data_IF_416565179888
#
_entry.id   IF_416565179888
#
_cell.length_a   1.000
_cell.length_b   1.000
_cell.length_c   1.000
_cell.angle_alpha   90.00
_cell.angle_beta   90.00
_cell.angle_gamma   90.00
#
_symmetry.space_group_name_H-M   'P 1'
#
loop_
_entity.id
_entity.type
_entity.pdbx_description
1 polymer ?
#
# COMPACT_ATOMS: atom_id res chain seq x y z
N UNK A 1 9.78 18.25 27.25
CA UNK A 1 8.37 18.25 26.93
C UNK A 1 7.35 17.81 27.18
N UNK A 2 6.08 17.61 27.76
CA UNK A 2 5.73 17.36 29.10
C UNK A 2 4.63 15.93 28.68
N UNK A 3 5.09 14.99 29.61
CA UNK A 3 4.25 13.85 29.67
C UNK A 3 2.63 13.58 29.84
N UNK A 4 2.19 14.69 30.56
CA UNK A 4 0.97 14.85 30.85
C UNK A 4 -0.07 15.11 29.47
N UNK A 5 0.46 15.29 28.44
CA UNK A 5 -0.22 15.85 27.40
C UNK A 5 -0.14 14.57 26.31
N UNK A 6 0.68 13.53 26.30
CA UNK A 6 0.56 12.25 25.59
C UNK A 6 -0.74 11.26 26.22
N UNK A 7 -0.43 11.36 27.48
CA UNK A 7 -2.48 10.55 28.01
C UNK A 7 -3.66 11.40 27.49
N UNK A 8 -3.62 12.60 27.53
CA UNK A 8 -4.94 12.94 26.56
C UNK A 8 -4.77 13.31 24.99
N UNK A 9 -4.25 12.41 24.43
CA UNK A 9 -4.03 12.47 22.39
C UNK A 9 -4.86 11.51 22.69
N UNK A 10 -6.68 11.46 22.27
CA UNK A 10 -7.35 10.51 21.79
C UNK A 10 -6.28 9.05 20.87
N UNK A 11 -6.03 7.84 21.04
CA UNK A 11 -5.80 7.01 20.02
C UNK A 11 -6.52 7.35 18.63
N UNK A 12 -5.64 7.52 17.51
CA UNK A 12 -6.18 7.52 16.29
C UNK A 12 -6.89 6.18 16.00
N UNK A 13 -7.90 5.72 16.06
CA UNK A 13 -8.96 4.67 15.93
C UNK A 13 -9.12 5.10 14.15
N UNK A 14 -9.31 5.61 13.45
CA UNK A 14 -9.59 5.83 12.47
C UNK A 14 -8.64 5.91 11.51
N UNK A 15 -7.95 6.90 11.17
CA UNK A 15 -7.17 6.85 10.11
C UNK A 15 -5.69 5.30 10.58
N UNK A 16 -5.12 5.34 11.32
CA UNK A 16 -4.06 4.41 11.63
C UNK A 16 -4.91 2.95 10.90
N UNK A 17 -6.14 2.72 11.22
CA UNK A 17 -6.50 0.84 10.70
C UNK A 17 -6.38 1.18 9.16
N UNK A 18 -7.08 2.54 9.07
CA UNK A 18 -6.87 2.47 7.13
C UNK A 18 -5.43 2.38 6.65
N UNK A 19 -4.66 2.89 6.87
CA UNK A 19 -3.30 3.01 6.35
C UNK A 19 -2.72 1.90 6.68
N UNK A 20 -2.71 0.78 7.73
CA UNK A 20 -2.68 -0.70 7.76
C UNK A 20 -3.44 -1.28 6.86
N UNK A 21 -4.24 -1.22 6.26
CA UNK A 21 -5.37 -2.00 5.66
C UNK A 21 -4.35 -1.77 3.80
N UNK A 22 -4.44 -0.57 3.83
CA UNK A 22 -3.76 -0.42 2.77
C UNK A 22 -2.26 -0.98 2.69
N UNK A 23 -1.96 -0.69 3.71
CA UNK A 23 -0.27 -1.63 3.32
C UNK A 23 -0.18 -2.26 3.70
N UNK A 24 -1.18 -3.51 3.83
CA UNK A 24 -0.98 -5.14 3.68
C UNK A 24 -1.85 -5.28 2.61
N UNK A 25 -2.51 -4.25 2.13
CA UNK A 25 -2.78 -4.94 0.60
C UNK A 25 -2.15 -4.29 -0.39
N UNK A 26 -0.99 -3.67 -0.24
CA UNK A 26 0.21 -3.76 -1.07
C UNK A 26 1.08 -4.79 -0.77
N UNK A 27 1.23 -5.33 0.31
CA UNK A 27 1.75 -7.06 -0.03
C UNK A 27 1.07 -8.07 -0.51
N UNK A 28 -0.07 -7.64 -0.95
CA UNK A 28 -0.79 -8.95 -1.54
C UNK A 28 -0.53 -8.58 -2.71
N UNK A 29 -0.99 -6.97 -3.09
CA UNK A 29 -0.69 -7.39 -4.47
C UNK A 29 0.65 -7.53 -5.23
N UNK A 30 1.65 -7.22 -4.12
CA UNK A 30 3.14 -7.30 -4.58
C UNK A 30 3.31 -8.44 -4.95
N UNK A 31 2.88 -9.21 -4.41
CA UNK A 31 3.24 -10.83 -4.09
C UNK A 31 2.69 -11.79 -5.57
N UNK A 32 1.41 -10.86 -5.58
CA UNK A 32 0.75 -11.38 -7.02
C UNK A 32 1.56 -11.07 -8.22
N UNK A 33 2.08 -9.88 -7.90
CA UNK A 33 2.54 -9.58 -9.16
C UNK A 33 4.22 -10.37 -9.66
N UNK A 34 4.56 -10.15 -8.42
CA UNK A 34 5.73 -11.70 -8.59
C UNK A 34 5.31 -12.82 -9.18
N UNK A 35 3.79 -13.97 -8.71
CA UNK A 35 3.25 -14.74 -9.08
C UNK A 35 2.81 -14.52 -10.59
N UNK A 36 2.71 -13.23 -11.05
CA UNK A 36 2.01 -13.20 -12.20
C UNK A 36 3.99 -13.03 -13.33
N UNK A 37 4.86 -13.16 -13.05
CA UNK A 37 6.04 -12.79 -13.47
C UNK A 37 6.09 -14.02 -13.53
N UNK A 38 6.51 -14.60 -13.14
CA UNK A 38 6.84 -16.10 -12.54
C UNK A 38 6.18 -17.25 -13.92
N UNK A 39 5.25 -16.56 -13.78
CA UNK A 39 3.95 -17.49 -14.58
C UNK A 39 4.35 -17.75 -16.18
N UNK A 40 4.09 -18.81 -16.85
CA UNK A 40 4.32 -19.15 -18.26
C UNK A 40 3.22 -19.19 -19.19
N UNK A 41 2.17 -19.64 -17.84
CA UNK A 41 0.71 -19.84 -18.74
C UNK A 41 -0.01 -18.91 -18.58
N UNK A 42 -0.88 -18.61 -19.67
CA UNK A 42 -1.74 -17.33 -20.10
C UNK A 42 -2.85 -17.07 -18.82
N UNK A 43 -3.32 -18.56 -18.77
CA UNK A 43 -4.40 -18.70 -18.16
C UNK A 43 -4.33 -18.19 -16.46
N UNK A 44 -2.77 -18.46 -15.96
CA UNK A 44 -2.49 -18.00 -14.69
C UNK A 44 -2.36 -16.69 -14.92
N UNK A 45 -1.62 -16.26 -16.03
CA UNK A 45 -1.27 -14.51 -15.98
C UNK A 45 -2.43 -14.07 -15.78
N UNK A 46 -3.91 -14.46 -16.36
CA UNK A 46 -4.69 -13.80 -16.18
C UNK A 46 -5.48 -13.58 -15.10
N UNK A 47 -5.51 -14.56 -14.30
CA UNK A 47 -6.19 -15.01 -13.33
C UNK A 47 -5.40 -13.69 -12.11
N UNK A 48 -4.35 -13.79 -12.21
CA UNK A 48 -3.56 -12.65 -11.35
C UNK A 48 -3.57 -11.48 -11.38
N UNK A 49 -4.17 -11.24 -12.83
CA UNK A 49 -4.05 -9.85 -13.20
C UNK A 49 -5.29 -9.39 -12.61
N UNK A 50 -6.87 -10.39 -12.83
CA UNK A 50 -7.54 -9.95 -12.10
C UNK A 50 -7.53 -9.77 -10.45
N UNK A 51 -7.01 -10.88 -9.99
CA UNK A 51 -6.65 -10.78 -8.48
C UNK A 51 -5.87 -9.10 -8.39
N UNK A 52 -5.25 -9.45 -8.41
CA UNK A 52 -3.99 -7.49 -8.35
C UNK A 52 -5.09 -6.55 -9.10
N UNK A 53 -6.24 -6.48 -9.77
CA UNK A 53 -6.81 -5.63 -9.73
C UNK A 53 -8.26 -5.65 -9.17
N UNK A 54 -8.45 -6.92 -8.47
CA UNK A 54 -9.65 -6.90 -7.15
C UNK A 54 -9.10 -6.54 -6.07
N UNK A 55 -7.75 -6.85 -5.49
CA UNK A 55 -7.38 -5.98 -4.33
C UNK A 55 -6.96 -4.22 -4.71
N UNK A 56 -6.51 -3.48 -5.76
CA UNK A 56 -6.31 -2.32 -6.11
C UNK A 56 -7.71 -1.72 -5.83
N UNK A 57 -8.91 -2.20 -6.28
CA UNK A 57 -10.47 -1.82 -5.98
C UNK A 57 -10.58 -1.55 -4.37
N UNK A 58 -10.43 -2.72 -3.52
CA UNK A 58 -10.27 -2.92 -2.01
C UNK A 58 -9.64 -2.01 -1.92
N UNK A 59 -8.25 -1.44 -2.24
CA UNK A 59 -7.19 -0.24 -1.55
C UNK A 59 -7.80 1.06 -1.81
N UNK A 60 -8.40 1.55 -2.86
CA UNK A 60 -9.17 2.36 -3.36
C UNK A 60 -10.58 3.36 -2.50
N UNK A 61 -11.01 1.37 -1.61
CA UNK A 61 -12.08 1.89 -0.64
C UNK A 61 -11.59 2.23 0.55
N UNK A 62 -10.42 2.09 0.87
CA UNK A 62 -9.82 2.23 2.17
C UNK A 62 -9.34 3.71 1.76
N UNK A 63 -8.92 4.23 0.78
CA UNK A 63 -8.53 5.96 0.11
C UNK A 63 -9.16 6.75 0.45
N UNK A 64 -10.70 6.50 -0.18
CA UNK A 64 -11.61 6.93 -0.65
C UNK A 64 -12.24 7.13 1.25
N UNK A 65 -12.21 6.22 1.66
CA UNK A 65 -12.44 6.25 3.65
C UNK A 65 -11.79 7.38 4.45
N UNK A 66 -10.66 7.30 4.07
CA UNK A 66 -9.83 8.42 4.78
C UNK A 66 -9.96 9.84 4.30
N UNK A 67 -10.02 9.74 2.96
CA UNK A 67 -10.52 11.68 2.70
C UNK A 67 -11.75 12.03 2.98
N UNK A 68 -13.08 10.61 3.09
CA UNK A 68 -13.95 11.11 3.75
C UNK A 68 -14.17 11.67 5.07
N UNK A 69 -13.30 10.54 6.14
CA UNK A 69 -12.90 11.42 7.11
C UNK A 69 -12.07 12.34 7.69
N UNK A 70 -11.58 12.52 6.63
CA UNK A 70 -10.75 13.80 6.74
C UNK A 70 -11.24 15.46 6.39
N UNK A 71 -12.48 15.19 6.00
CA UNK A 71 -13.62 16.36 5.17
C UNK A 71 -14.63 16.27 6.71
N UNK A 72 -14.55 15.42 7.56
CA UNK A 72 -15.42 15.68 8.69
C UNK A 72 -14.63 15.49 9.92
N UNK A 73 -13.53 15.06 10.26
CA UNK A 73 -12.48 15.12 11.54
C UNK A 73 -12.14 16.66 11.67
N UNK A 74 -12.13 16.99 12.68
CA UNK A 74 -11.40 17.68 13.59
C UNK A 74 -10.08 17.91 14.28
N UNK A 75 -9.97 16.21 14.56
CA UNK A 75 -9.04 15.79 15.27
C UNK A 75 -8.68 15.05 14.24
N UNK A 76 -6.97 14.74 13.95
CA UNK A 76 -6.44 13.85 12.99
C UNK A 76 -4.88 13.68 13.31
N UNK A 77 -4.39 12.27 13.13
CA UNK A 77 -3.08 11.96 14.06
C UNK A 77 -2.25 12.76 13.49
N UNK A 78 -2.29 13.62 12.43
CA UNK A 78 -0.86 14.51 11.94
C UNK A 78 -1.39 15.82 11.13
N UNK A 79 -0.72 16.26 10.52
CA UNK A 79 -1.19 17.39 9.25
C UNK A 79 -2.32 16.88 8.83
N UNK A 80 -3.05 17.77 8.33
CA UNK A 80 -4.08 17.34 7.43
C UNK A 80 -3.25 16.74 5.67
N UNK A 81 -2.54 17.23 5.65
CA UNK A 81 -1.71 17.57 3.90
C UNK A 81 -0.74 15.98 3.85
N UNK A 82 -0.05 16.00 5.13
CA UNK A 82 0.37 14.74 5.44
C UNK A 82 -0.27 13.33 5.26
N UNK A 83 -1.66 13.02 5.92
CA UNK A 83 -2.21 12.63 6.06
C UNK A 83 -2.75 12.12 4.86
N UNK A 84 -3.41 12.90 3.91
CA UNK A 84 -3.85 12.91 2.80
C UNK A 84 -2.56 12.15 1.84
N UNK A 85 -1.53 12.81 1.84
CA UNK A 85 0.14 12.82 0.87
C UNK A 85 0.30 11.24 1.13
N UNK A 86 0.56 10.37 2.59
CA UNK A 86 0.16 8.99 2.98
C UNK A 86 -0.57 8.57 2.39
N UNK A 87 -1.79 8.42 2.44
CA UNK A 87 -2.91 8.10 1.49
C UNK A 87 -2.64 8.00 0.18
N UNK A 88 -2.74 8.57 -0.35
CA UNK A 88 -2.41 8.99 -1.85
C UNK A 88 -0.95 8.17 -2.27
N UNK A 89 -0.14 8.35 -1.72
CA UNK A 89 1.06 7.72 -1.68
C UNK A 89 0.95 6.29 -1.77
N UNK A 90 0.06 5.66 -0.97
CA UNK A 90 -0.22 3.94 -0.69
C UNK A 90 -0.68 3.31 -1.90
N UNK A 91 -2.20 4.70 -2.45
CA UNK A 91 -3.12 4.21 -3.01
C UNK A 91 -1.97 4.21 -5.02
N UNK A 92 -1.55 5.22 -5.26
CA UNK A 92 -0.39 5.26 -6.61
C UNK A 92 0.58 4.14 -6.38
N UNK A 93 1.04 3.87 -5.19
CA UNK A 93 1.72 2.01 -5.25
C UNK A 93 0.75 0.96 -5.87
N UNK A 94 -0.27 1.08 -5.78
CA UNK A 94 -1.35 -0.02 -5.94
C UNK A 94 -1.60 0.37 -7.62
N UNK A 95 -1.83 1.46 -8.15
CA UNK A 95 -2.28 1.78 -9.23
C UNK A 95 -1.07 1.73 -9.90
N UNK A 96 0.05 1.91 -9.62
CA UNK A 96 1.19 1.48 -10.59
C UNK A 96 2.11 -0.04 -10.91
N UNK A 97 1.41 -1.16 -9.92
CA UNK A 97 1.84 -2.18 -10.13
C UNK A 97 0.67 -2.91 -10.82
N UNK A 98 -0.98 -2.49 -10.84
CA UNK A 98 -2.15 -2.69 -11.71
C UNK A 98 -1.83 -2.37 -13.16
N UNK A 99 -1.12 -1.13 -13.11
CA UNK A 99 -1.47 -0.61 -14.53
C UNK A 99 0.06 -1.30 -15.30
N UNK A 100 1.31 -1.48 -14.77
CA UNK A 100 2.21 -2.45 -15.22
C UNK A 100 2.01 -3.56 -15.12
N UNK A 101 1.09 -4.31 -14.32
CA UNK A 101 0.55 -5.51 -15.46
C UNK A 101 -0.06 -5.83 -15.95
N UNK A 102 -1.08 -4.56 -16.46
CA UNK A 102 -2.27 -4.37 -17.36
C UNK A 102 -1.19 -4.16 -19.04
N UNK A 103 -0.14 -3.37 -18.85
CA UNK A 103 0.71 -3.16 -19.78
C UNK A 103 1.79 -4.50 -20.11
N UNK A 104 2.03 -5.10 -19.49
CA UNK A 104 2.83 -6.33 -19.47
C UNK A 104 1.68 -7.35 -20.50
N UNK A 105 0.42 -7.44 -19.82
CA UNK A 105 -0.48 -8.10 -20.51
C UNK A 105 -0.75 -7.82 -21.73
N UNK A 106 -1.19 -6.28 -22.15
CA UNK A 106 -1.65 -5.60 -23.22
C UNK A 106 -0.45 -5.95 -24.32
N UNK A 107 1.27 -5.57 -24.24
CA UNK A 107 1.80 -6.09 -25.29
C UNK A 107 2.40 -7.05 -25.01
N UNK A 108 1.69 -8.15 -24.45
CA UNK A 108 2.23 -9.40 -24.57
C UNK A 108 3.41 -9.77 -24.42
N UNK A 109 4.28 -8.72 -23.10
CA UNK A 109 5.60 -8.61 -23.00
C UNK A 109 5.86 -10.51 -22.24
N UNK A 110 7.50 -10.55 -22.73
CA UNK A 110 8.07 -12.29 -22.39
C UNK A 110 8.41 -11.64 -21.07
N UNK A 111 7.73 -12.30 -20.03
CA UNK A 111 8.19 -11.76 -18.32
C UNK A 111 8.99 -12.89 -18.03
N UNK A 112 9.68 -13.74 -18.63
CA UNK A 112 10.51 -14.76 -18.75
C UNK A 112 11.87 -14.24 -18.37
N UNK A 113 12.14 -12.74 -18.56
CA UNK A 113 13.20 -11.89 -18.16
C UNK A 113 13.72 -12.08 -16.66
N UNK A 114 14.53 -12.35 -16.13
CA UNK A 114 15.28 -12.41 -14.92
C UNK A 114 15.37 -11.54 -13.97
N UNK A 115 15.60 -10.43 -15.18
CA UNK A 115 16.00 -8.87 -14.23
C UNK A 115 14.18 -7.89 -14.15
N UNK A 116 12.95 -8.72 -14.95
CA UNK A 116 11.52 -8.09 -14.43
C UNK A 116 11.48 -8.76 -13.25
N UNK A 117 11.69 -10.54 -13.68
CA UNK A 117 11.24 -11.03 -11.80
C UNK A 117 12.10 -10.29 -10.55
N UNK A 118 13.16 -10.40 -10.70
CA UNK A 118 14.13 -9.51 -9.59
C UNK A 118 13.42 -7.86 -9.11
N UNK A 119 13.13 -7.69 -10.16
CA UNK A 119 12.21 -5.94 -10.24
C UNK A 119 11.22 -6.25 -9.27
N UNK A 120 10.33 -7.00 -9.46
CA UNK A 120 9.31 -7.52 -8.85
C UNK A 120 9.38 -8.00 -7.15
N UNK A 121 10.81 -8.97 -7.17
CA UNK A 121 10.82 -9.40 -5.98
C UNK A 121 11.82 -8.05 -4.79
N UNK A 122 11.64 -6.86 -5.32
CA UNK A 122 12.23 -5.76 -4.50
C UNK A 122 11.16 -5.11 -4.24
N UNK A 123 10.17 -5.28 -5.34
CA UNK A 123 8.78 -4.12 -5.12
C UNK A 123 7.96 -4.79 -3.50
N UNK A 124 8.07 -6.16 -4.05
CA UNK A 124 7.33 -7.10 -2.85
C UNK A 124 7.87 -6.36 -1.67
N UNK A 125 9.69 -6.74 -1.53
CA UNK A 125 10.31 -6.26 -0.11
C UNK A 125 10.15 -5.07 0.17
N UNK A 126 10.26 -3.92 -0.44
CA UNK A 126 9.62 -2.72 -0.44
C UNK A 126 8.29 -2.26 0.26
N UNK A 127 7.34 -3.31 -0.38
CA UNK A 127 6.04 -2.85 0.22
C UNK A 127 5.69 -3.44 1.66
N UNK A 128 6.52 -5.02 1.95
CA UNK A 128 6.54 -5.08 3.43
C UNK A 128 7.40 -4.74 4.18
N UNK A 129 8.45 -3.54 3.79
CA UNK A 129 9.24 -2.74 4.64
C UNK A 129 8.16 -1.84 4.91
N UNK A 130 7.71 -1.20 4.22
CA UNK A 130 6.91 -0.23 4.60
C UNK A 130 5.28 -0.35 5.40
N UNK A 131 4.96 -1.42 4.91
CA UNK A 131 3.82 -1.80 6.01
C UNK A 131 4.48 -1.97 7.65
N UNK A 132 5.67 -2.20 7.57
CA UNK A 132 6.36 -2.39 9.04
C UNK A 132 6.50 -0.89 9.31
N UNK A 133 6.70 -0.09 8.66
CA UNK A 133 6.89 1.61 9.50
C UNK A 133 5.42 2.37 9.20
N UNK A 134 4.24 1.78 8.53
CA UNK A 134 3.15 2.13 8.60
C UNK A 134 2.19 1.66 9.94
N UNK A 135 3.16 0.74 10.55
CA UNK A 135 2.49 -0.05 11.80
C UNK A 135 2.60 0.61 12.83
N UNK A 136 3.74 1.04 12.79
CA UNK A 136 5.01 1.64 13.59
C UNK A 136 4.57 3.34 13.83
N UNK A 137 4.12 3.94 13.09
CA UNK A 137 3.38 5.43 13.15
C UNK A 137 2.42 5.62 14.07
N UNK A 138 1.64 4.52 14.42
CA UNK A 138 0.68 4.48 15.89
C UNK A 138 1.56 5.37 17.07
N UNK A 139 2.74 5.52 17.39
CA UNK A 139 2.96 5.14 18.40
C UNK A 139 4.33 6.14 18.24
N UNK A 140 5.11 6.69 17.68
CA UNK A 140 6.35 7.31 17.17
C UNK A 140 7.02 6.82 18.01
N UNK A 141 6.73 5.87 18.45
CA UNK A 141 8.14 5.15 19.51
C UNK A 141 9.58 4.83 18.55
N UNK A 142 9.71 3.90 17.75
CA UNK A 142 10.72 3.70 16.54
C UNK A 142 10.73 4.66 15.85
N UNK A 143 11.65 5.65 15.85
CA UNK A 143 11.87 6.85 15.20
C UNK A 143 12.82 6.19 13.75
N UNK A 144 13.67 4.83 14.15
CA UNK A 144 14.44 4.82 13.28
C UNK A 144 14.55 3.75 11.75
N UNK A 145 12.41 2.98 12.54
CA UNK A 145 12.48 2.45 11.10
C UNK A 145 11.40 3.13 10.48
N UNK A 146 11.29 4.76 10.88
CA UNK A 146 10.15 5.82 10.07
C UNK A 146 10.85 6.96 9.68
N UNK A 147 12.40 6.94 9.71
CA UNK A 147 13.29 7.97 9.50
C UNK A 147 14.53 7.99 9.00
#
# INVERSE_FOLDING_TARGET
MNQIFSLFIPKDKTFQPLFEEGAENLIKISQTLVSFIRSTEQIHKAKYLKEIKALELAGDSATDTIYDELNKSFIVPFDKQDVHALATTIDDIADDILATTQNMELYQLDTSNPAMLKLAEIIAKMCSQLCVAIKEIKDFKNKQLII
#
